data_IF_369204381069
#
_entry.id   IF_369204381069
#
_cell.length_a   1.000
_cell.length_b   1.000
_cell.length_c   1.000
_cell.angle_alpha   90.00
_cell.angle_beta   90.00
_cell.angle_gamma   90.00
#
_symmetry.space_group_name_H-M   'P 1'
#
loop_
_entity.id
_entity.type
_entity.pdbx_description
1 polymer ?
#
# COMPACT_ATOMS: atom_id res chain seq x y z
N UNK A 1 -35.34 18.71 3.16
CA UNK A 1 -36.06 19.14 4.07
C UNK A 1 -34.89 19.28 5.14
N UNK A 2 -34.71 20.40 5.60
CA UNK A 2 -33.66 20.61 6.77
C UNK A 2 -34.53 20.59 8.17
N UNK A 3 -34.24 19.42 8.83
CA UNK A 3 -35.19 19.06 9.96
C UNK A 3 -34.25 20.31 10.92
N UNK A 4 -35.49 20.82 11.43
CA UNK A 4 -35.33 22.08 12.51
C UNK A 4 -34.68 21.67 14.13
N UNK A 5 -34.65 20.38 14.27
CA UNK A 5 -33.93 20.03 15.50
C UNK A 5 -31.93 19.46 15.33
N UNK A 6 -31.72 19.56 14.01
CA UNK A 6 -29.94 18.92 14.16
C UNK A 6 -29.55 20.33 13.71
N UNK A 7 -28.75 20.38 15.00
CA UNK A 7 -28.06 22.13 14.96
C UNK A 7 -26.78 21.69 14.29
N UNK A 8 -26.00 20.82 13.40
CA UNK A 8 -24.74 20.66 13.14
C UNK A 8 -25.05 20.30 11.52
N UNK A 9 -24.15 20.56 10.97
CA UNK A 9 -23.91 19.94 9.37
C UNK A 9 -23.15 18.37 9.43
N UNK A 10 -22.66 17.72 10.32
CA UNK A 10 -22.51 16.60 10.58
C UNK A 10 -23.78 15.75 11.16
N UNK A 11 -24.88 16.50 11.56
CA UNK A 11 -25.89 15.69 11.75
C UNK A 11 -26.86 15.60 10.44
N UNK A 12 -26.76 16.92 9.89
CA UNK A 12 -27.81 17.00 8.85
C UNK A 12 -27.59 15.97 7.55
N UNK A 13 -26.21 16.03 7.40
CA UNK A 13 -25.70 15.74 6.57
C UNK A 13 -25.71 13.75 6.69
N UNK A 14 -25.55 13.01 7.48
CA UNK A 14 -25.27 11.53 7.76
C UNK A 14 -26.87 10.96 7.17
N UNK A 15 -28.26 11.40 7.18
CA UNK A 15 -29.02 10.68 6.22
C UNK A 15 -28.75 10.75 4.99
N UNK A 16 -28.38 11.64 4.48
CA UNK A 16 -27.76 11.71 2.98
C UNK A 16 -26.77 11.22 2.30
N UNK A 17 -25.72 10.90 3.63
CA UNK A 17 -24.23 10.42 3.50
C UNK A 17 -24.88 8.87 3.22
N UNK A 18 -26.13 8.59 4.03
CA UNK A 18 -26.52 6.75 4.19
C UNK A 18 -27.29 6.55 2.65
N UNK A 19 -27.78 7.48 2.60
CA UNK A 19 -28.53 7.50 1.02
C UNK A 19 -27.80 6.99 -0.54
N UNK A 20 -27.05 8.03 -0.26
CA UNK A 20 -25.49 8.50 -1.22
C UNK A 20 -24.83 7.12 -1.02
N UNK A 21 -24.33 6.19 0.21
CA UNK A 21 -23.12 5.50 0.24
C UNK A 21 -24.48 4.10 -0.46
N UNK A 22 -25.56 3.70 -0.29
CA UNK A 22 -26.58 2.34 -0.18
C UNK A 22 -26.67 3.03 -1.98
N UNK A 23 -27.65 3.96 -2.58
CA UNK A 23 -27.28 4.23 -3.90
C UNK A 23 -26.11 3.81 -4.95
N UNK A 24 -24.89 4.52 -4.38
CA UNK A 24 -23.67 3.52 -5.17
C UNK A 24 -22.97 2.25 -4.74
N UNK A 25 -23.11 1.91 -3.70
CA UNK A 25 -23.25 0.35 -3.22
C UNK A 25 -24.17 -0.44 -3.78
N UNK A 26 -25.64 -0.81 -2.78
CA UNK A 26 -26.86 -1.11 -3.07
C UNK A 26 -26.97 -1.40 -4.85
N UNK A 27 -26.97 -0.34 -5.17
CA UNK A 27 -27.54 0.09 -6.32
C UNK A 27 -26.62 0.21 -7.71
N UNK A 28 -25.40 -0.03 -7.44
CA UNK A 28 -24.12 -0.03 -8.31
C UNK A 28 -24.01 1.56 -9.29
N UNK A 29 -24.47 2.34 -8.93
CA UNK A 29 -24.44 3.55 -9.42
C UNK A 29 -23.18 3.87 -9.61
N UNK A 30 -22.46 4.11 -10.96
CA UNK A 30 -21.39 4.47 -11.24
C UNK A 30 -21.32 6.12 -11.94
N UNK A 31 -22.02 6.74 -11.71
CA UNK A 31 -22.42 8.49 -12.33
C UNK A 31 -21.23 9.20 -10.94
N UNK A 32 -20.71 9.87 -11.88
CA UNK A 32 -19.37 10.66 -11.11
C UNK A 32 -20.13 11.80 -10.14
N UNK A 33 -21.29 12.08 -10.48
CA UNK A 33 -21.40 13.29 -9.44
C UNK A 33 -21.77 12.79 -8.08
N UNK A 34 -22.39 11.86 -7.99
CA UNK A 34 -22.89 11.10 -6.54
C UNK A 34 -21.92 10.90 -6.05
N UNK A 35 -20.94 10.34 -6.84
CA UNK A 35 -19.86 9.69 -5.54
C UNK A 35 -19.04 11.42 -5.73
N UNK A 36 -18.72 12.04 -5.88
CA UNK A 36 -18.31 13.53 -5.92
C UNK A 36 -19.11 14.27 -4.78
N UNK A 37 -20.33 14.02 -5.11
CA UNK A 37 -20.91 14.82 -3.89
C UNK A 37 -20.94 13.84 -2.70
N UNK A 38 -20.96 12.65 -2.97
CA UNK A 38 -20.50 11.90 -1.25
C UNK A 38 -19.00 12.63 -0.37
N UNK A 39 -18.32 12.70 -1.03
CA UNK A 39 -17.38 13.26 -0.94
C UNK A 39 -17.61 14.21 -0.07
N UNK A 40 -17.68 15.55 -0.74
CA UNK A 40 -18.22 16.74 -0.16
C UNK A 40 -19.11 16.86 0.95
N UNK A 41 -19.78 15.74 0.89
CA UNK A 41 -20.43 15.76 2.04
C UNK A 41 -19.95 15.34 3.53
N UNK A 42 -19.11 13.76 3.34
CA UNK A 42 -18.15 13.73 4.49
C UNK A 42 -17.23 14.74 4.70
N UNK A 43 -16.73 15.92 3.68
CA UNK A 43 -15.51 16.53 4.10
C UNK A 43 -16.22 17.70 4.80
N UNK A 44 -17.64 17.91 4.82
CA UNK A 44 -18.18 19.01 5.31
C UNK A 44 -18.70 18.36 6.45
N UNK A 45 -19.19 17.37 6.91
CA UNK A 45 -19.29 16.59 8.02
C UNK A 45 -18.22 16.42 9.06
N UNK A 46 -16.81 15.88 8.69
CA UNK A 46 -15.46 15.57 9.26
C UNK A 46 -15.05 17.04 9.62
N UNK A 47 -15.23 18.42 8.56
CA UNK A 47 -14.77 19.73 9.55
C UNK A 47 -15.47 20.29 10.03
N UNK A 48 -17.08 20.17 10.34
CA UNK A 48 -17.78 20.28 11.45
C UNK A 48 -17.68 19.71 12.32
N UNK A 49 -17.13 18.13 12.45
CA UNK A 49 -16.96 18.09 13.80
C UNK A 49 -15.64 17.75 14.24
N UNK A 50 -15.09 18.11 13.65
CA UNK A 50 -13.38 18.89 14.22
C UNK A 50 -13.88 20.28 15.02
N UNK A 51 -14.55 20.90 14.51
CA UNK A 51 -14.42 22.23 14.80
C UNK A 51 -15.28 22.38 16.46
N UNK A 52 -16.08 21.04 16.13
CA UNK A 52 -17.05 20.53 17.38
C UNK A 52 -16.09 20.12 18.56
N UNK A 53 -15.32 19.24 18.88
CA UNK A 53 -14.28 18.69 19.39
C UNK A 53 -13.73 19.50 19.58
N UNK A 54 -13.08 20.78 18.74
CA UNK A 54 -12.08 21.75 19.18
C UNK A 54 -12.85 22.42 20.45
N UNK A 55 -13.91 22.88 19.91
CA UNK A 55 -14.87 23.93 21.00
C UNK A 55 -15.09 23.36 22.63
N UNK A 56 -15.17 21.66 22.33
CA UNK A 56 -15.63 20.87 23.39
C UNK A 56 -14.21 21.01 24.13
N UNK A 57 -13.27 20.51 24.26
CA UNK A 57 -11.87 20.80 24.24
C UNK A 57 -11.39 22.06 24.91
N UNK A 58 -11.62 23.13 24.31
CA UNK A 58 -11.47 24.39 24.67
C UNK A 58 -12.39 24.41 25.68
N UNK A 59 -13.75 24.29 26.26
CA UNK A 59 -14.52 24.23 27.15
C UNK A 59 -13.99 23.73 28.43
N UNK A 60 -13.39 22.46 28.01
CA UNK A 60 -13.08 21.06 29.05
C UNK A 60 -11.86 21.92 29.91
N UNK A 61 -10.87 22.25 28.60
CA UNK A 61 -9.28 23.41 29.70
C UNK A 61 -9.85 24.17 30.45
N UNK A 62 -11.27 25.27 29.99
CA UNK A 62 -11.52 26.40 30.71
C UNK A 62 -11.88 25.61 32.09
N UNK A 63 -13.04 24.43 31.89
CA UNK A 63 -13.20 24.08 33.03
C UNK A 63 -12.24 23.61 33.62
N UNK A 64 -11.45 22.40 33.39
CA UNK A 64 -10.20 22.18 34.80
C UNK A 64 -9.43 23.15 35.14
N UNK A 65 -9.75 24.44 34.25
CA UNK A 65 -8.67 25.49 35.09
C UNK A 65 -9.83 26.40 36.17
N UNK A 66 -10.97 26.58 35.87
CA UNK A 66 -11.73 27.26 37.23
C UNK A 66 -11.60 26.03 38.28
N UNK A 67 -12.02 24.82 38.11
CA UNK A 67 -11.88 23.90 39.30
C UNK A 67 -10.87 23.64 40.21
N UNK A 68 -9.86 23.75 39.66
CA UNK A 68 -8.39 24.38 40.18
C UNK A 68 -8.55 25.43 40.76
N UNK A 69 -8.78 26.58 40.19
CA UNK A 69 -9.10 27.63 41.14
C UNK A 69 -10.11 27.89 42.43
N UNK A 70 -11.12 26.67 42.12
CA UNK A 70 -12.20 26.67 43.06
C UNK A 70 -11.41 25.99 44.65
N UNK A 71 -10.80 25.02 44.22
CA UNK A 71 -10.41 24.07 44.71
C UNK A 71 -8.92 24.96 45.65
N UNK A 72 -7.87 25.83 45.14
CA UNK A 72 -7.32 26.49 46.10
C UNK A 72 -8.00 27.78 46.91
N UNK A 73 -9.46 28.26 47.19
CA UNK A 73 -9.71 29.07 47.40
C UNK A 73 -10.27 28.92 48.83
N UNK A 74 -10.81 27.31 49.27
CA UNK A 74 -12.30 27.08 50.12
C UNK A 74 -11.50 26.49 51.56
N UNK A 75 -11.27 26.48 52.49
CA UNK A 75 -11.66 25.12 54.28
C UNK A 75 -13.26 24.88 53.70
N UNK A 76 -13.25 23.71 54.40
CA UNK A 76 -13.63 22.40 54.57
C UNK A 76 -15.30 22.51 54.83
N UNK A 77 -16.18 21.86 54.01
CA UNK A 77 -17.73 21.17 53.84
C UNK A 77 -18.98 21.56 53.03
N UNK A 78 -18.97 23.16 52.54
CA UNK A 78 -19.38 22.96 51.36
C UNK A 78 -19.14 22.48 50.04
N UNK A 79 -17.90 21.94 50.06
CA UNK A 79 -17.22 21.35 49.42
C UNK A 79 -17.41 19.84 48.30
N UNK A 80 -17.96 19.13 49.24
CA UNK A 80 -18.71 17.60 48.66
C UNK A 80 -19.47 17.37 47.54
N UNK A 81 -20.36 18.62 47.66
CA UNK A 81 -21.86 18.43 46.60
C UNK A 81 -21.73 19.44 45.38
N UNK A 82 -20.10 20.50 46.09
CA UNK A 82 -19.90 21.46 44.46
C UNK A 82 -19.09 20.32 43.78
N UNK A 83 -18.21 19.53 44.69
CA UNK A 83 -16.91 18.54 44.17
C UNK A 83 -17.57 17.58 43.20
N UNK A 84 -18.89 16.91 43.58
CA UNK A 84 -19.92 16.12 43.02
C UNK A 84 -20.60 16.39 41.73
N UNK A 85 -20.92 17.49 41.91
CA UNK A 85 -21.65 18.55 40.79
C UNK A 85 -20.53 19.00 39.31
N UNK A 86 -18.88 19.13 39.87
CA UNK A 86 -18.26 19.25 38.68
C UNK A 86 -17.58 18.24 38.62
N UNK A 87 -17.17 17.15 39.24
CA UNK A 87 -16.61 15.52 38.22
C UNK A 87 -17.77 15.30 38.02
N UNK A 88 -19.26 15.65 37.76
CA UNK A 88 -20.44 15.12 36.99
C UNK A 88 -20.53 15.72 35.47
N UNK A 89 -20.13 17.28 35.77
CA UNK A 89 -20.14 17.71 34.89
C UNK A 89 -18.75 17.52 33.66
N UNK A 90 -17.42 17.07 34.55
CA UNK A 90 -16.07 17.07 33.61
C UNK A 90 -16.38 15.74 33.28
N UNK A 91 -16.95 14.60 33.54
CA UNK A 91 -17.46 13.45 33.30
C UNK A 91 -18.28 13.08 32.01
N UNK A 92 -19.13 14.01 32.18
CA UNK A 92 -20.17 14.10 31.12
C UNK A 92 -19.40 15.16 29.87
N UNK A 93 -18.24 15.91 30.10
CA UNK A 93 -17.22 16.74 29.03
C UNK A 93 -16.87 15.67 28.22
N UNK A 94 -16.16 14.91 28.94
CA UNK A 94 -14.99 13.52 28.77
C UNK A 94 -15.97 12.46 27.90
N UNK A 95 -17.53 12.34 28.62
CA UNK A 95 -18.17 11.37 27.73
C UNK A 95 -18.42 11.65 26.12
N UNK A 96 -18.89 12.91 26.14
CA UNK A 96 -19.09 13.75 25.10
C UNK A 96 -17.94 13.73 23.88
N UNK A 97 -16.90 14.55 24.49
CA UNK A 97 -15.81 13.90 24.06
C UNK A 97 -15.05 12.65 23.44
N UNK A 98 -15.34 11.63 23.86
CA UNK A 98 -14.84 10.82 23.45
C UNK A 98 -16.07 10.09 22.20
N UNK A 99 -17.47 10.14 22.46
CA UNK A 99 -18.45 9.74 21.54
C UNK A 99 -18.36 10.49 20.18
N UNK A 100 -17.60 12.30 20.05
CA UNK A 100 -17.58 13.02 18.78
C UNK A 100 -16.04 12.70 18.10
N UNK A 101 -15.37 11.98 18.81
CA UNK A 101 -14.10 11.39 18.30
C UNK A 101 -13.98 10.21 17.91
N UNK A 102 -15.49 9.20 18.04
CA UNK A 102 -15.19 8.15 18.01
C UNK A 102 -15.87 8.37 17.04
N UNK A 103 -17.10 9.20 16.16
CA UNK A 103 -17.72 9.29 15.12
C UNK A 103 -16.79 9.96 14.53
N UNK A 104 -15.70 11.24 14.39
CA UNK A 104 -14.75 11.83 13.79
C UNK A 104 -14.31 10.87 13.12
N UNK A 105 -13.39 9.65 13.94
CA UNK A 105 -12.23 8.58 13.24
C UNK A 105 -13.60 7.91 12.64
N UNK A 106 -14.35 7.19 12.77
CA UNK A 106 -15.07 6.55 11.60
C UNK A 106 -15.62 6.95 10.60
N UNK A 107 -15.83 8.07 10.60
CA UNK A 107 -15.78 8.96 9.27
C UNK A 107 -14.72 9.38 8.78
N UNK A 108 -14.05 9.43 9.37
CA UNK A 108 -12.58 9.77 8.41
C UNK A 108 -12.51 8.06 7.81
N UNK A 109 -12.07 7.09 8.37
CA UNK A 109 -11.49 5.92 8.00
C UNK A 109 -13.00 5.56 6.65
N UNK A 110 -14.11 5.60 6.57
CA UNK A 110 -15.31 5.12 6.06
C UNK A 110 -15.13 6.49 4.56
N UNK A 111 -14.07 7.80 4.98
CA UNK A 111 -14.03 8.43 3.61
C UNK A 111 -12.83 8.35 2.88
N UNK A 112 -11.36 7.43 3.31
CA UNK A 112 -10.31 6.77 3.05
C UNK A 112 -10.66 5.58 2.36
N UNK A 113 -11.79 4.62 2.82
CA UNK A 113 -12.33 3.13 2.02
C UNK A 113 -13.10 3.20 0.87
N UNK A 114 -13.35 5.10 1.02
CA UNK A 114 -14.38 5.29 -0.01
C UNK A 114 -13.50 5.52 -1.60
N UNK A 115 -12.54 6.63 -0.58
CA UNK A 115 -11.96 7.14 -1.77
C UNK A 115 -10.54 6.27 -2.51
N UNK A 116 -10.32 5.38 -1.69
CA UNK A 116 -9.06 4.04 -2.26
C UNK A 116 -10.29 3.09 -3.15
N UNK A 117 -11.79 2.50 -2.59
CA UNK A 117 -12.10 1.45 -3.71
C UNK A 117 -12.93 2.40 -4.34
N UNK A 118 -13.72 3.62 -4.58
CA UNK A 118 -14.17 4.03 -6.19
C UNK A 118 -12.98 5.09 -6.75
N UNK A 119 -13.37 4.37 -7.87
CA UNK A 119 -12.30 5.31 -9.20
C UNK A 119 -13.43 6.48 -10.16
N UNK A 120 -14.70 6.08 -9.65
CA UNK A 120 -15.90 7.32 -10.60
C UNK A 120 -16.07 8.41 -9.91
N UNK A 121 -15.41 9.22 -8.46
CA UNK A 121 -15.63 10.46 -8.70
C UNK A 121 -14.58 11.80 -9.60
N UNK A 122 -14.98 12.63 -9.54
CA UNK A 122 -14.07 13.77 -10.53
C UNK A 122 -13.12 14.23 -9.08
N UNK A 123 -11.97 13.50 -9.50
CA UNK A 123 -10.54 13.71 -8.62
C UNK A 123 -10.20 14.94 -8.96
N UNK A 124 -10.62 15.93 -9.97
CA UNK A 124 -10.14 17.15 -10.17
C UNK A 124 -10.41 18.69 -9.98
N UNK A 125 -11.85 18.10 -9.49
CA UNK A 125 -13.20 18.98 -9.11
C UNK A 125 -12.75 18.82 -7.11
N UNK A 126 -12.29 17.75 -6.96
CA UNK A 126 -12.48 17.15 -4.88
C UNK A 126 -10.93 17.84 -5.26
N UNK A 127 -9.87 18.05 -5.65
CA UNK A 127 -8.58 18.80 -5.28
C UNK A 127 -8.72 20.03 -5.36
N UNK A 128 -9.68 21.23 -5.84
CA UNK A 128 -9.87 22.26 -5.70
C UNK A 128 -10.92 22.42 -4.99
N UNK A 129 -11.75 21.94 -4.22
CA UNK A 129 -12.73 22.06 -3.34
C UNK A 129 -11.97 21.80 -1.99
N UNK A 130 -10.64 20.91 -1.76
CA UNK A 130 -9.80 20.82 -1.00
C UNK A 130 -9.46 21.98 -0.07
N UNK A 131 -9.44 21.84 1.52
CA UNK A 131 -8.62 23.08 2.36
C UNK A 131 -7.15 22.85 2.09
N UNK A 132 -6.72 24.05 2.12
CA UNK A 132 -5.11 23.84 1.86
C UNK A 132 -4.17 22.77 2.71
N UNK A 133 -4.73 23.10 4.17
CA UNK A 133 -3.75 22.16 5.69
C UNK A 133 -4.64 21.45 6.04
N UNK A 134 -5.70 20.76 5.33
CA UNK A 134 -6.34 19.45 5.97
C UNK A 134 -6.81 18.93 4.96
N UNK A 135 -7.19 17.32 5.62
CA UNK A 135 -7.06 16.59 4.28
C UNK A 135 -6.21 15.85 3.62
N UNK A 136 -4.97 15.99 4.00
CA UNK A 136 -3.23 15.68 3.38
C UNK A 136 -4.01 14.02 3.08
N UNK A 137 -3.86 13.25 3.99
CA UNK A 137 -4.29 11.24 3.38
C UNK A 137 -4.74 11.39 2.38
N UNK A 138 -6.61 12.42 2.10
CA UNK A 138 -7.43 11.95 1.26
C UNK A 138 -6.98 12.63 -0.05
N UNK A 139 -5.99 13.92 -0.31
CA UNK A 139 -5.39 14.56 -0.90
C UNK A 139 -4.74 13.68 -1.62
N UNK A 140 -3.92 13.04 -0.57
CA UNK A 140 -2.81 12.03 -1.48
C UNK A 140 -3.35 11.34 -2.33
N UNK A 141 -4.20 10.64 -2.11
CA UNK A 141 -5.45 9.23 -2.33
C UNK A 141 -5.54 9.94 -3.93
N UNK A 142 -6.32 10.92 -4.12
CA UNK A 142 -6.69 11.62 -5.35
C UNK A 142 -5.58 12.03 -6.00
N UNK A 143 -4.31 12.67 -5.44
CA UNK A 143 -3.37 12.61 -6.68
C UNK A 143 -2.87 11.62 -7.32
N UNK A 144 -2.64 10.70 -5.96
CA UNK A 144 -2.82 8.92 -6.83
C UNK A 144 -3.25 8.86 -8.00
N UNK A 145 -4.49 8.96 -7.87
CA UNK A 145 -5.92 8.81 -9.13
C UNK A 145 -5.48 9.74 -10.01
N UNK A 146 -4.91 10.88 -9.91
CA UNK A 146 -4.79 11.24 -10.72
C UNK A 146 -3.72 11.44 -11.79
N UNK A 147 -2.52 10.68 -11.25
CA UNK A 147 -1.14 10.45 -11.87
C UNK A 147 -0.17 11.31 -11.39
N UNK A 148 -0.55 12.20 -10.15
CA UNK A 148 0.55 13.19 -10.08
C UNK A 148 0.95 12.33 -8.44
N UNK A 149 2.07 11.20 -8.49
CA UNK A 149 2.95 10.60 -8.14
C UNK A 149 3.80 11.59 -7.29
N UNK A 150 3.90 12.49 -7.70
CA UNK A 150 5.40 13.25 -6.97
C UNK A 150 4.38 14.56 -6.09
N UNK A 151 3.82 14.80 -6.65
CA UNK A 151 2.61 15.64 -5.67
C UNK A 151 2.22 15.14 -4.68
N UNK A 152 1.83 13.76 -4.27
CA UNK A 152 1.16 12.66 -3.78
C UNK A 152 2.17 12.27 -2.55
N UNK A 153 3.47 12.23 -3.43
CA UNK A 153 4.91 11.71 -2.20
C UNK A 153 4.80 13.26 -1.13
N UNK A 154 5.32 14.52 -1.95
CA UNK A 154 5.27 15.07 -0.99
C UNK A 154 4.56 15.99 -0.04
N UNK A 155 3.15 15.58 -0.41
CA UNK A 155 2.66 15.60 0.94
C UNK A 155 2.26 14.26 1.85
N UNK A 156 2.93 12.96 1.48
CA UNK A 156 2.78 11.97 2.56
C UNK A 156 4.32 12.20 3.31
N UNK A 157 5.18 12.56 2.44
CA UNK A 157 6.70 12.56 3.35
C UNK A 157 6.88 13.51 3.69
N UNK A 158 6.21 15.19 3.83
CA UNK A 158 6.80 16.08 4.00
C UNK A 158 5.70 16.49 5.10
N UNK A 159 4.17 16.79 4.56
CA UNK A 159 3.28 17.33 5.36
C UNK A 159 2.77 16.06 6.48
N UNK A 160 2.61 14.74 6.00
CA UNK A 160 2.55 14.01 7.09
C UNK A 160 3.61 13.07 7.46
N UNK A 161 4.80 13.23 7.48
CA UNK A 161 5.67 13.17 7.96
C UNK A 161 6.13 11.25 8.23
N UNK A 162 5.27 10.37 7.74
CA UNK A 162 5.23 8.69 7.55
C UNK A 162 5.67 8.17 6.74
N UNK A 163 7.27 7.39 7.48
CA UNK A 163 8.21 6.64 6.54
C UNK A 163 7.25 5.68 5.84
N UNK A 164 6.27 4.95 6.94
CA UNK A 164 5.73 3.62 6.44
C UNK A 164 4.79 4.11 5.36
N UNK A 165 4.27 5.16 5.15
CA UNK A 165 2.99 4.92 4.70
C UNK A 165 3.67 5.84 3.00
N UNK A 166 4.78 6.64 2.99
CA UNK A 166 5.69 6.69 2.20
C UNK A 166 5.84 5.46 1.11
N UNK A 167 6.79 4.75 1.84
CA UNK A 167 7.05 3.36 1.21
C UNK A 167 6.18 2.79 0.74
N UNK A 168 4.97 2.16 1.42
CA UNK A 168 3.95 1.53 1.00
C UNK A 168 2.89 2.22 -0.24
N UNK A 169 3.29 3.44 -0.40
CA UNK A 169 2.65 4.26 -1.38
C UNK A 169 3.88 4.20 -2.80
N UNK A 170 5.03 4.15 -2.10
CA UNK A 170 6.14 3.70 -3.38
C UNK A 170 6.08 2.51 -4.08
N UNK A 171 5.85 1.19 -2.92
CA UNK A 171 5.30 0.13 -3.82
C UNK A 171 4.50 -0.26 -4.29
N UNK A 172 2.90 0.46 -3.96
CA UNK A 172 1.84 0.13 -4.72
C UNK A 172 1.98 0.70 -6.15
N UNK A 173 3.02 1.94 -6.22
CA UNK A 173 3.19 2.73 -7.44
C UNK A 173 4.29 1.67 -8.30
N UNK A 174 5.08 1.12 -7.95
CA UNK A 174 6.19 0.49 -8.14
C UNK A 174 5.80 -0.66 -8.71
N UNK A 175 5.06 -2.03 -8.10
CA UNK A 175 3.93 -2.57 -8.10
C UNK A 175 2.94 -2.94 -9.36
N UNK A 176 2.78 -1.55 -9.49
CA UNK A 176 1.77 -1.24 -10.57
C UNK A 176 2.41 -0.99 -11.85
N UNK A 177 3.66 -0.90 -12.30
CA UNK A 177 4.73 -0.58 -13.32
C UNK A 177 4.53 0.78 -13.97
N UNK A 178 3.76 2.02 -12.98
CA UNK A 178 3.42 3.32 -13.24
C UNK A 178 4.73 4.05 -13.06
N UNK A 179 5.06 4.07 -12.57
CA UNK A 179 6.70 4.72 -12.32
C UNK A 179 7.57 4.08 -11.63
N UNK A 180 9.10 3.25 -12.58
CA UNK A 180 9.74 3.39 -12.43
C UNK A 180 11.37 3.83 -11.40
N UNK A 181 10.60 4.96 -11.91
CA UNK A 181 11.51 5.98 -10.91
C UNK A 181 11.01 6.15 -9.53
N UNK A 182 10.04 5.86 -9.08
CA UNK A 182 9.46 6.25 -7.55
C UNK A 182 10.17 6.25 -6.70
N UNK A 183 10.74 5.08 -6.19
CA UNK A 183 11.91 5.40 -5.07
C UNK A 183 12.94 5.84 -5.07
N UNK A 184 13.79 6.81 -6.19
CA UNK A 184 14.97 7.52 -6.59
C UNK A 184 13.85 8.96 -6.40
N UNK A 185 12.52 9.20 -6.88
CA UNK A 185 11.74 10.26 -6.42
C UNK A 185 11.85 10.57 -4.94
N UNK A 186 11.55 9.45 -4.18
CA UNK A 186 11.46 9.30 -2.63
C UNK A 186 12.99 9.87 -2.12
N UNK A 187 13.73 9.64 -2.50
CA UNK A 187 15.19 9.48 -2.01
C UNK A 187 15.32 11.90 -2.35
N UNK A 188 15.13 11.81 -3.36
CA UNK A 188 15.26 13.32 -3.51
C UNK A 188 13.79 13.79 -2.93
N UNK A 189 13.01 13.61 -2.35
CA UNK A 189 12.12 14.48 -1.81
C UNK A 189 12.47 14.89 -0.11
N UNK A 190 13.27 13.28 0.31
CA UNK A 190 14.14 13.24 1.55
C UNK A 190 14.99 13.91 1.40
N UNK A 191 16.10 14.04 0.79
CA UNK A 191 17.17 14.66 0.21
C UNK A 191 17.14 16.05 0.30
N UNK A 192 15.75 16.82 -0.39
CA UNK A 192 15.80 17.89 -0.81
C UNK A 192 14.41 18.85 -0.09
N UNK A 193 13.93 18.59 1.30
CA UNK A 193 12.97 18.68 1.96
C UNK A 193 12.35 20.52 1.57
N UNK A 194 11.15 21.09 1.66
CA UNK A 194 10.76 22.29 0.96
C UNK A 194 11.22 22.58 2.59
N UNK A 195 10.89 24.44 2.86
CA UNK A 195 10.71 24.65 3.98
C UNK A 195 9.55 24.76 4.77
N UNK A 196 8.40 24.41 3.86
CA UNK A 196 7.26 23.85 4.41
C UNK A 196 7.41 22.73 5.82
N UNK A 197 8.55 21.58 5.13
CA UNK A 197 8.43 20.36 5.56
C UNK A 197 8.39 20.17 6.99
N UNK A 198 7.38 19.79 8.00
CA UNK A 198 7.64 18.81 8.86
C UNK A 198 9.22 18.73 9.89
N UNK A 199 9.72 17.91 9.21
CA UNK A 199 10.63 17.04 9.04
C UNK A 199 11.72 18.17 9.33
N UNK A 200 12.76 17.64 10.44
CA UNK A 200 13.99 18.55 10.45
C UNK A 200 15.02 17.81 9.52
N UNK A 201 15.68 18.64 9.08
CA UNK A 201 16.98 18.81 7.74
C UNK A 201 17.60 17.08 7.98
N UNK A 202 17.90 16.57 9.83
CA UNK A 202 18.59 15.61 10.21
C UNK A 202 17.67 14.29 9.98
N UNK A 203 16.32 14.45 10.30
CA UNK A 203 15.55 13.27 10.05
C UNK A 203 15.23 13.09 8.81
N UNK A 204 15.01 14.05 8.14
CA UNK A 204 14.82 13.70 6.40
C UNK A 204 16.24 13.21 5.67
N UNK A 205 17.49 13.24 6.07
CA UNK A 205 18.31 12.73 5.87
C UNK A 205 18.47 11.31 6.53
N UNK A 206 17.81 11.39 7.65
CA UNK A 206 18.06 9.68 8.48
C UNK A 206 16.83 8.63 7.77
N UNK A 207 15.78 9.34 6.59
CA UNK A 207 14.64 8.86 6.16
C UNK A 207 15.54 8.30 4.89
N UNK A 208 15.86 9.13 4.29
CA UNK A 208 16.74 8.90 2.68
C UNK A 208 17.69 8.06 3.30
N UNK A 209 17.88 7.90 3.85
CA UNK A 209 19.53 6.61 4.02
C UNK A 209 18.58 5.33 4.47
N UNK A 210 17.55 5.65 5.37
CA UNK A 210 16.89 4.06 5.44
C UNK A 210 16.19 3.50 4.11
N UNK A 211 15.74 5.14 3.49
CA UNK A 211 15.44 4.22 2.05
C UNK A 211 16.01 3.70 1.18
N UNK A 212 17.42 4.28 0.99
CA UNK A 212 18.45 3.41 0.66
C UNK A 212 19.13 2.15 0.86
N UNK A 213 19.01 1.73 2.01
CA UNK A 213 19.28 0.35 2.56
C UNK A 213 18.53 -0.25 1.89
N UNK A 214 16.84 -0.42 2.51
CA UNK A 214 15.68 -0.90 2.70
C UNK A 214 15.31 -1.21 1.09
N UNK A 215 15.39 -0.45 0.18
CA UNK A 215 15.19 -0.52 -0.83
C UNK A 215 15.79 -0.49 -2.68
N UNK A 216 17.45 -1.01 -1.99
CA UNK A 216 18.54 -0.91 -2.90
C UNK A 216 18.30 -1.90 -4.20
N UNK A 217 17.37 -2.70 -3.92
CA UNK A 217 17.03 -3.68 -5.04
C UNK A 217 16.12 -2.73 -6.45
N UNK A 218 15.37 -2.06 -5.72
CA UNK A 218 14.84 -0.75 -6.82
C UNK A 218 15.38 0.30 -7.36
N UNK A 219 16.69 0.85 -6.85
CA UNK A 219 17.32 2.17 -7.24
C UNK A 219 17.97 1.52 -7.79
N UNK A 220 18.67 2.65 -9.30
CA UNK A 220 20.37 2.45 -9.07
C UNK A 220 21.10 3.76 -8.17
N UNK A 221 21.49 2.42 -7.64
CA UNK A 221 22.50 3.86 -6.82
C UNK A 221 23.50 4.21 -7.15
N UNK A 222 24.39 4.37 -8.51
CA UNK A 222 24.68 5.26 -8.82
C UNK A 222 24.14 6.46 -9.68
N UNK A 223 23.39 6.67 -9.44
CA UNK A 223 22.40 7.50 -9.71
C UNK A 223 22.22 8.04 -8.45
N UNK A 224 21.65 7.66 -7.36
CA UNK A 224 21.50 8.10 -5.88
C UNK A 224 22.97 8.92 -5.38
N UNK A 225 23.79 8.03 -5.75
CA UNK A 225 25.13 8.65 -5.40
C UNK A 225 25.61 9.75 -5.75
N UNK A 226 24.88 10.33 -7.07
CA UNK A 226 25.08 11.80 -7.56
C UNK A 226 24.23 12.57 -7.14
N UNK A 227 23.09 11.71 -6.58
CA UNK A 227 22.34 13.02 -5.59
C UNK A 227 22.41 13.05 -4.25
N UNK A 228 23.10 12.73 -3.43
CA UNK A 228 23.62 12.87 -2.72
C UNK A 228 24.31 14.47 -2.42
N UNK A 229 24.35 15.21 -1.38
CA UNK A 229 24.68 16.19 -1.35
C UNK A 229 25.45 16.46 -0.35
N UNK A 230 26.89 17.10 -1.19
CA UNK A 230 28.27 17.39 -0.62
C UNK A 230 28.24 17.41 0.93
N UNK A 231 27.31 17.91 1.42
CA UNK A 231 27.22 18.33 2.81
C UNK A 231 26.89 17.01 3.95
N UNK A 232 26.81 15.85 3.57
CA UNK A 232 26.71 14.53 3.78
C UNK A 232 28.00 14.01 4.37
N UNK A 233 28.14 14.13 6.07
CA UNK A 233 29.30 12.96 6.23
C UNK A 233 29.83 11.58 5.79
N UNK A 234 30.78 11.58 5.61
CA UNK A 234 30.75 9.88 4.50
C UNK A 234 30.36 8.81 6.13
N UNK A 235 30.85 9.11 7.10
CA UNK A 235 30.66 7.98 8.39
C UNK A 235 29.27 7.72 8.83
N UNK A 236 28.28 8.73 8.33
CA UNK A 236 26.80 8.51 8.33
C UNK A 236 26.16 7.49 7.55
N UNK A 237 27.12 7.19 6.62
CA UNK A 237 26.90 6.41 4.80
C UNK A 237 27.83 5.29 4.84
N UNK A 238 28.66 4.88 5.74
CA UNK A 238 29.35 3.91 5.49
C UNK A 238 28.53 2.69 5.73
N UNK A 239 27.92 2.78 7.20
CA UNK A 239 26.94 0.94 7.39
C UNK A 239 25.92 0.94 6.20
N UNK A 240 25.46 2.02 5.75
CA UNK A 240 24.34 1.57 4.66
C UNK A 240 24.91 1.52 3.52
N UNK A 241 25.69 1.79 3.22
CA UNK A 241 26.65 1.46 1.46
C UNK A 241 27.15 -0.11 1.93
N UNK A 242 27.98 -0.23 2.95
CA UNK A 242 28.26 -1.52 3.33
C UNK A 242 27.33 -2.83 3.29
N UNK A 243 26.09 -2.19 3.95
CA UNK A 243 24.37 -3.24 3.76
C UNK A 243 24.44 -2.97 1.96
N UNK A 244 24.18 -2.33 1.55
CA UNK A 244 23.84 -2.10 0.17
C UNK A 244 24.61 -2.59 -0.58
N UNK A 245 25.82 -2.80 -0.64
CA UNK A 245 26.69 -3.62 -1.55
C UNK A 245 27.21 -5.00 -1.13
N UNK A 246 26.93 -5.60 0.66
CA UNK A 246 26.69 -6.89 0.57
C UNK A 246 25.24 -7.29 -0.29
N UNK A 247 24.16 -6.65 -0.49
CA UNK A 247 22.87 -7.14 -0.58
C UNK A 247 23.02 -7.13 -2.06
N UNK A 248 23.49 -6.16 -3.02
CA UNK A 248 23.74 -6.26 -4.30
C UNK A 248 24.58 -7.41 -4.70
N UNK A 249 25.54 -7.62 -3.78
CA UNK A 249 26.50 -8.65 -4.39
C UNK A 249 25.90 -10.48 -3.67
N UNK A 250 25.14 -10.23 -3.22
CA UNK A 250 24.20 -11.59 -2.96
C UNK A 250 23.42 -11.54 -4.06
N UNK A 251 22.65 -10.59 -4.55
CA UNK A 251 21.88 -10.70 -5.65
C UNK A 251 22.51 -10.99 -6.73
N UNK A 252 23.81 -10.45 -7.06
CA UNK A 252 24.37 -10.83 -8.09
C UNK A 252 24.90 -12.17 -8.84
N UNK A 253 25.52 -12.98 -7.26
CA UNK A 253 25.92 -14.02 -6.59
C UNK A 253 24.96 -15.33 -6.67
N UNK A 254 23.75 -15.05 -6.35
CA UNK A 254 22.29 -15.78 -6.96
C UNK A 254 21.70 -16.03 -8.31
N UNK A 255 21.99 -14.68 -8.74
CA UNK A 255 21.68 -14.55 -9.95
C UNK A 255 22.66 -15.68 -11.49
N UNK A 256 24.32 -15.51 -10.64
CA UNK A 256 25.04 -16.07 -11.49
C UNK A 256 25.03 -17.51 -10.87
N UNK A 257 24.86 -18.10 -9.86
CA UNK A 257 24.55 -19.44 -9.64
C UNK A 257 23.27 -19.89 -10.05
N UNK A 258 22.16 -19.28 -10.48
CA UNK A 258 21.07 -19.48 -11.01
C UNK A 258 21.03 -19.69 -12.45
N UNK A 259 21.72 -18.45 -13.12
CA UNK A 259 22.34 -19.33 -14.85
C UNK A 259 23.26 -20.16 -14.93
N UNK A 260 24.09 -20.49 -13.97
CA UNK A 260 24.77 -21.69 -14.19
C UNK A 260 24.18 -22.79 -14.01
N UNK A 261 23.09 -23.32 -12.64
CA UNK A 261 22.70 -24.53 -12.85
C UNK A 261 21.60 -24.60 -14.10
N UNK A 262 20.81 -23.59 -14.54
CA UNK A 262 20.42 -23.80 -15.69
C UNK A 262 21.23 -23.83 -17.09
N UNK A 263 22.27 -23.57 -16.98
CA UNK A 263 23.28 -23.80 -17.66
C UNK A 263 23.44 -25.32 -18.23
N UNK A 264 23.75 -26.10 -16.83
CA UNK A 264 24.37 -27.39 -16.47
C UNK A 264 22.65 -28.30 -16.86
N UNK A 265 21.70 -27.80 -15.99
CA UNK A 265 20.43 -28.29 -16.73
C UNK A 265 20.08 -28.88 -18.01
N UNK A 266 20.46 -27.22 -18.91
CA UNK A 266 20.29 -27.15 -20.31
C UNK A 266 21.62 -28.35 -21.16
N UNK A 267 22.49 -28.69 -20.52
CA UNK A 267 23.49 -29.62 -21.12
C UNK A 267 23.15 -30.93 -20.79
N UNK A 268 22.66 -31.10 -19.74
CA UNK A 268 22.28 -32.70 -18.96
C UNK A 268 20.99 -33.03 -20.49
N UNK A 269 20.17 -32.36 -20.46
CA UNK A 269 18.60 -32.43 -21.03
C UNK A 269 19.41 -32.47 -22.87
N UNK A 270 20.67 -31.93 -23.29
CA UNK A 270 20.51 -31.96 -24.60
C UNK A 270 21.80 -33.56 -24.54
N UNK A 271 22.51 -33.99 -23.95
CA UNK A 271 22.95 -34.75 -23.51
C UNK A 271 21.68 -36.15 -23.37
N UNK A 272 21.23 -36.04 -22.46
CA UNK A 272 19.65 -37.14 -22.65
C UNK A 272 19.17 -37.25 -24.25
N UNK A 273 18.95 -36.06 -24.84
CA UNK A 273 18.35 -35.65 -26.55
C UNK A 273 19.22 -36.68 -27.24
N UNK A 274 20.25 -36.24 -27.36
CA UNK A 274 21.45 -36.92 -28.12
C UNK A 274 21.35 -38.93 -28.47
N UNK A 275 21.56 -38.84 -26.48
CA UNK A 275 21.90 -40.34 -26.50
C UNK A 275 20.19 -40.64 -26.98
N UNK A 276 18.83 -40.66 -26.47
CA UNK A 276 17.57 -40.58 -27.33
C UNK A 276 17.88 -40.70 -28.75
N UNK A 277 18.43 -39.84 -29.35
CA UNK A 277 17.95 -39.15 -31.05
C UNK A 277 19.37 -40.41 -31.22
N UNK A 278 20.69 -40.78 -30.93
CA UNK A 278 21.53 -42.17 -31.71
C UNK A 278 21.02 -42.94 -31.27
N UNK A 279 20.35 -43.28 -30.26
CA UNK A 279 19.77 -44.96 -30.17
C UNK A 279 18.77 -45.41 -30.98
N UNK A 280 19.88 -46.85 -31.08
CA UNK A 280 19.18 -47.64 -32.47
C UNK A 280 18.70 -48.69 -32.39
N UNK A 281 17.78 -49.30 -32.57
CA UNK A 281 16.95 -50.74 -32.18
C UNK A 281 17.10 -51.32 -33.64
N UNK A 282 17.94 -52.76 -33.08
CA UNK A 282 18.05 -53.70 -34.10
C UNK A 282 16.64 -54.82 -34.29
N UNK A 283 16.08 -54.47 -35.38
CA UNK A 283 15.03 -55.94 -35.24
C UNK A 283 15.71 -56.50 -36.33
N UNK A 284 15.48 -57.95 -34.93
CA UNK A 284 15.77 -59.37 -35.43
C UNK A 284 14.26 -60.64 -35.78
N UNK A 285 14.40 -61.28 -36.90
CA UNK A 285 13.23 -62.45 -37.01
C UNK A 285 12.69 -62.62 -35.64
N UNK A 286 13.24 -62.62 -34.53
CA UNK A 286 12.51 -63.38 -33.39
C UNK A 286 11.99 -62.21 -32.68
N UNK A 287 12.22 -60.50 -32.81
CA UNK A 287 11.91 -59.83 -31.83
C UNK A 287 10.17 -59.32 -32.35
N UNK A 288 9.42 -59.76 -30.84
CA UNK A 288 8.01 -59.53 -30.86
C UNK A 288 7.29 -58.17 -30.10
N UNK A 289 5.48 -57.63 -30.79
CA UNK A 289 5.38 -56.85 -30.01
C UNK A 289 4.92 -57.37 -28.60
N UNK A 290 4.95 -56.59 -27.90
CA UNK A 290 4.24 -57.44 -26.01
C UNK A 290 2.70 -57.42 -25.74
N UNK A 291 2.10 -56.55 -27.29
CA UNK A 291 0.72 -56.17 -26.95
C UNK A 291 -0.48 -57.32 -27.67
N UNK A 292 0.57 -57.81 -29.22
CA UNK A 292 0.14 -58.71 -30.04
C UNK A 292 0.55 -59.99 -30.00
N UNK A 293 1.70 -59.94 -29.43
CA UNK A 293 2.84 -61.61 -29.15
C UNK A 293 3.06 -62.37 -30.90
N UNK A 294 2.70 -61.17 -31.93
CA UNK A 294 3.60 -61.33 -33.00
C UNK A 294 5.07 -60.70 -33.66
N UNK A 295 5.50 -61.41 -34.70
CA UNK A 295 7.14 -60.83 -34.87
C UNK A 295 6.66 -59.53 -35.71
N UNK A 296 7.44 -58.57 -35.70
CA UNK A 296 7.46 -57.20 -35.90
C UNK A 296 7.85 -57.14 -37.56
N UNK A 297 8.93 -58.21 -37.99
CA UNK A 297 9.40 -58.65 -39.38
C UNK A 297 9.76 -57.22 -39.78
N UNK A 298 8.71 -57.03 -41.02
CA UNK A 298 9.27 -55.90 -42.10
C UNK A 298 7.97 -54.83 -42.01
N UNK A 299 7.03 -54.87 -40.82
CA UNK A 299 5.99 -53.76 -40.56
C UNK A 299 6.61 -52.63 -40.38
N UNK A 300 5.53 -51.55 -40.13
CA UNK A 300 6.04 -49.95 -39.65
C UNK A 300 5.82 -50.41 -38.26
N UNK A 301 6.66 -50.27 -37.34
CA UNK A 301 6.91 -50.39 -35.87
C UNK A 301 7.21 -49.12 -35.22
N UNK A 302 7.26 -48.69 -34.05
CA UNK A 302 7.25 -47.54 -33.11
C UNK A 302 8.26 -47.87 -31.91
N UNK A 303 9.35 -47.09 -32.04
CA UNK A 303 10.24 -47.48 -31.03
C UNK A 303 9.78 -46.63 -29.54
N UNK A 304 9.21 -47.25 -28.39
CA UNK A 304 9.40 -46.14 -26.93
C UNK A 304 10.06 -46.06 -26.41
N UNK A 305 10.71 -44.99 -25.98
CA UNK A 305 11.80 -44.55 -24.43
C UNK A 305 12.54 -45.65 -23.93
N UNK A 306 11.46 -46.40 -23.65
CA UNK A 306 11.81 -47.48 -22.68
C UNK A 306 12.54 -48.62 -23.61
N UNK A 307 12.66 -48.58 -24.65
CA UNK A 307 13.73 -49.80 -25.70
C UNK A 307 12.51 -50.59 -26.44
N UNK A 308 11.17 -50.36 -25.77
CA UNK A 308 10.20 -51.66 -26.30
C UNK A 308 9.78 -51.36 -27.58
N UNK A 309 9.88 -52.16 -28.65
CA UNK A 309 9.18 -52.02 -29.93
C UNK A 309 7.70 -52.94 -30.20
N UNK A 310 7.11 -51.90 -30.98
CA UNK A 310 5.62 -51.93 -30.94
C UNK A 310 4.86 -51.68 -32.19
N UNK A 311 4.00 -52.35 -33.47
CA UNK A 311 3.44 -52.34 -34.14
C UNK A 311 2.86 -50.89 -34.09
N UNK A 312 2.92 -50.10 -34.87
CA UNK A 312 2.17 -49.00 -35.35
C UNK A 312 0.37 -48.78 -34.77
N UNK A 313 -0.09 -49.81 -34.97
CA UNK A 313 -1.02 -49.84 -34.70
C UNK A 313 -1.31 -50.61 -33.20
N UNK A 314 -0.77 -51.29 -32.66
CA UNK A 314 -0.69 -51.34 -30.99
C UNK A 314 -0.35 -50.42 -30.21
N UNK A 315 0.59 -49.36 -31.06
CA UNK A 315 0.97 -48.57 -30.26
C UNK A 315 0.06 -46.94 -29.68
N UNK A 316 -0.43 -46.96 -30.72
CA UNK A 316 -1.57 -46.40 -31.38
C UNK A 316 -3.24 -46.08 -29.84
N UNK A 317 -3.24 -47.79 -29.71
CA UNK A 317 -3.91 -48.58 -28.71
C UNK A 317 -3.65 -48.62 -27.37
N UNK A 318 -1.85 -48.58 -26.91
CA UNK A 318 -1.62 -48.49 -25.97
C UNK A 318 -1.08 -47.12 -25.42
N UNK A 319 -1.07 -45.83 -26.40
CA UNK A 319 -1.13 -44.15 -25.87
C UNK A 319 -2.59 -43.70 -25.07
N UNK A 320 -3.07 -44.57 -25.45
CA UNK A 320 -4.83 -43.86 -25.19
C UNK A 320 -5.29 -44.29 -23.60
N UNK A 321 -4.53 -45.19 -22.49
CA UNK A 321 -4.52 -45.45 -21.39
C UNK A 321 -3.84 -44.94 -20.53
#
# INVERSE_FOLDING_TARGET
MKDATLQHPWEQNALEITFLRNLIWSKNNTEAFFHTKLVLLYMSSISSLQENVEMLQRRRIRFESHAEKIQSLQEQQITAEIGADLGVAESGLQTLLHQRNEILFRSKTELLEFLELSNSYDAAELLRSFPADSFLEEKAIILSKLGEDLAALEIIAHRLGNKNMAEAYCQKVWNSNRNENIFIHLLKTYLFPPESSILSRNESLKLAIGVLTDHSDHVNIVEVLRLLPDDVPLNDLIESIEVVMTKLEENRRSSLMLRQLAAVRRFDVSEEYMSLRNSSFENTPVTFCPVCNRVLGDSVFTLFPDGVAMHAACARQHSME
#
